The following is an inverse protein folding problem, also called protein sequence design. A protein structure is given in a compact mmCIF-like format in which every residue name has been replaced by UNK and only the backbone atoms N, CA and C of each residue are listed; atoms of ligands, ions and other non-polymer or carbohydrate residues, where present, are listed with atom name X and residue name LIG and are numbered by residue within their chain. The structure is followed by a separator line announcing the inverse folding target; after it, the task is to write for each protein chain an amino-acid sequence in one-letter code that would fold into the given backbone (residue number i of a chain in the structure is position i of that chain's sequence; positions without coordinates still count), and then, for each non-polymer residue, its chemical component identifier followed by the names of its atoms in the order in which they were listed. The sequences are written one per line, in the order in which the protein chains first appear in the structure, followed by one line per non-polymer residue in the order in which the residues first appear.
data_IF_344094032568
#
_entry.id   IF_344094032568
#
_cell.length_a   1.000
_cell.length_b   1.000
_cell.length_c   1.000
_cell.angle_alpha   90.00
_cell.angle_beta   90.00
_cell.angle_gamma   90.00
#
_symmetry.space_group_name_H-M   'P 1'
#
loop_
_entity.id
_entity.type
_entity.pdbx_description
1 polymer ?
#
# COMPACT_ATOMS: atom_id res chain seq x y z
N UNK A 1 11.66 -1.37 -3.10
CA UNK A 1 11.21 -1.99 -1.50
C UNK A 1 9.67 -3.01 -2.06
N UNK A 2 10.34 -4.18 -1.36
CA UNK A 2 9.08 -4.72 -1.09
C UNK A 2 7.78 -3.79 -0.23
N UNK A 3 6.75 -3.18 -1.53
CA UNK A 3 5.07 -3.36 -0.61
C UNK A 3 4.80 -4.14 -0.06
N UNK A 4 4.90 -5.30 -1.04
CA UNK A 4 4.54 -6.56 0.25
C UNK A 4 5.21 -6.82 1.18
N UNK A 5 6.25 -6.41 1.85
CA UNK A 5 6.93 -6.56 2.91
C UNK A 5 5.94 -5.37 3.85
N UNK A 6 5.85 -4.12 3.41
CA UNK A 6 4.99 -3.44 4.28
C UNK A 6 3.86 -3.45 4.20
N UNK A 7 2.72 -4.15 3.78
CA UNK A 7 1.74 -5.18 3.55
C UNK A 7 1.60 -6.35 4.82
N UNK A 8 3.09 -6.47 4.88
CA UNK A 8 3.12 -8.10 5.32
C UNK A 8 2.58 -8.06 7.09
N UNK A 9 2.37 -7.05 7.73
CA UNK A 9 2.28 -7.03 9.02
C UNK A 9 0.24 -6.60 9.13
N UNK A 10 -0.25 -6.01 7.72
CA UNK A 10 -1.60 -6.09 7.70
C UNK A 10 -1.75 -7.61 7.16
N UNK A 11 -1.50 -8.22 6.32
CA UNK A 11 -1.46 -9.34 5.60
C UNK A 11 -1.32 -10.52 6.46
N UNK A 12 -0.66 -10.61 7.38
CA UNK A 12 -0.15 -11.31 8.24
C UNK A 12 -0.92 -12.20 9.38
N UNK A 13 -2.09 -11.28 9.96
CA UNK A 13 -2.93 -11.79 10.45
C UNK A 13 -3.54 -13.07 9.62
N UNK A 14 -4.63 -12.47 8.57
CA UNK A 14 -5.20 -13.20 7.13
C UNK A 14 -4.67 -14.73 6.59
N UNK A 15 -3.13 -14.18 6.27
CA UNK A 15 -2.77 -15.33 5.92
C UNK A 15 -1.97 -16.43 6.83
N UNK A 16 -1.90 -15.80 8.13
CA UNK A 16 -1.86 -16.75 9.79
C UNK A 16 -2.91 -17.66 9.54
N UNK A 17 -4.13 -17.28 9.22
CA UNK A 17 -5.15 -17.84 9.33
C UNK A 17 -5.22 -19.26 8.45
N UNK A 18 -5.15 -18.74 7.18
CA UNK A 18 -5.15 -19.40 6.09
C UNK A 18 -4.01 -20.83 6.15
N UNK A 19 -3.05 -20.14 6.37
CA UNK A 19 -1.43 -21.01 7.23
C UNK A 19 -1.92 -22.03 8.19
N UNK A 20 -2.55 -21.62 9.12
CA UNK A 20 -3.31 -22.90 10.11
C UNK A 20 -4.19 -23.81 9.50
N UNK A 21 -5.26 -23.16 8.37
CA UNK A 21 -5.75 -24.13 8.47
C UNK A 21 -5.21 -25.17 7.10
N UNK A 22 -4.26 -24.88 6.50
CA UNK A 22 -3.38 -25.52 5.62
C UNK A 22 -2.27 -26.66 5.98
N UNK A 23 -1.81 -26.53 7.14
CA UNK A 23 -0.78 -26.89 8.13
C UNK A 23 -0.83 -26.69 9.47
N UNK A 24 -0.83 -28.12 9.95
CA UNK A 24 -1.09 -28.46 11.29
C UNK A 24 0.22 -27.98 12.16
N UNK A 25 0.95 -28.17 11.69
CA UNK A 25 2.48 -28.43 12.51
C UNK A 25 3.03 -27.55 12.40
N UNK A 26 3.53 -26.51 13.40
CA UNK A 26 4.36 -24.82 13.31
C UNK A 26 6.15 -25.08 13.01
N UNK A 27 6.13 -25.80 13.13
CA UNK A 27 7.36 -25.96 12.84
C UNK A 27 7.75 -26.19 11.52
N UNK A 28 6.84 -26.98 10.23
CA UNK A 28 6.65 -26.81 9.29
C UNK A 28 6.08 -25.67 8.21
N UNK A 29 4.97 -25.03 8.75
CA UNK A 29 4.46 -23.68 8.93
C UNK A 29 5.56 -22.16 8.49
N UNK A 30 6.35 -22.64 9.87
CA UNK A 30 7.40 -21.71 10.05
C UNK A 30 8.55 -21.41 8.51
N UNK A 31 8.63 -23.20 8.26
CA UNK A 31 9.63 -23.32 7.17
C UNK A 31 9.33 -22.90 6.41
N UNK A 32 7.72 -23.34 5.70
CA UNK A 32 7.06 -22.40 4.51
C UNK A 32 6.67 -21.46 4.34
N UNK A 33 6.32 -20.71 5.89
CA UNK A 33 6.52 -19.46 5.78
C UNK A 33 7.55 -18.15 4.90
N UNK A 34 9.31 -19.35 5.42
CA UNK A 34 10.47 -18.58 5.43
C UNK A 34 10.56 -18.68 3.73
N UNK A 35 10.41 -20.10 3.13
CA UNK A 35 10.64 -20.19 1.88
C UNK A 35 9.52 -19.29 0.94
N UNK A 36 8.48 -18.93 1.12
CA UNK A 36 7.67 -17.95 0.50
C UNK A 36 8.34 -16.73 0.83
N UNK A 37 8.36 -16.25 1.79
CA UNK A 37 8.96 -14.71 1.99
C UNK A 37 10.51 -14.90 1.32
N UNK A 38 11.01 -15.75 1.15
CA UNK A 38 12.60 -15.33 0.34
C UNK A 38 12.11 -15.47 -0.95
N UNK A 39 11.20 -16.36 -1.56
CA UNK A 39 10.96 -16.39 -2.90
C UNK A 39 10.39 -14.78 -3.10
N UNK A 40 9.44 -14.28 -2.53
CA UNK A 40 8.99 -13.32 -2.14
C UNK A 40 9.67 -11.83 -2.11
N UNK A 41 10.51 -11.81 -1.88
CA UNK A 41 11.40 -11.20 -1.98
C UNK A 41 12.34 -10.94 -3.61
N UNK A 42 12.64 -12.40 -3.40
CA UNK A 42 13.44 -12.58 -4.61
C UNK A 42 12.67 -11.51 -5.53
N UNK A 43 11.39 -12.15 -6.04
CA UNK A 43 10.58 -11.75 -6.95
C UNK A 43 9.91 -10.51 -6.73
N UNK A 44 10.14 -10.27 -5.55
CA UNK A 44 9.49 -8.25 -5.20
C UNK A 44 10.22 -6.98 -6.34
N UNK A 45 11.44 -7.50 -5.68
CA UNK A 45 12.20 -6.34 -7.12
C UNK A 45 11.50 -6.57 -8.52
N UNK A 46 11.31 -7.48 -9.38
CA UNK A 46 11.36 -7.84 -10.70
C UNK A 46 9.26 -7.31 -10.42
N UNK A 47 8.64 -7.30 -9.67
CA UNK A 47 7.04 -7.54 -10.02
C UNK A 47 6.94 -5.84 -9.55
N UNK A 48 7.97 -4.75 -8.47
CA UNK A 48 7.71 -3.52 -8.55
C UNK A 48 8.35 -3.08 -9.44
N UNK A 49 9.43 -3.56 -9.99
CA UNK A 49 10.07 -3.08 -11.61
C UNK A 49 8.99 -3.26 -12.85
N UNK A 50 8.33 -3.80 -12.66
CA UNK A 50 7.11 -4.21 -13.62
C UNK A 50 5.96 -3.30 -13.95
N UNK A 51 5.73 -2.79 -12.33
CA UNK A 51 4.51 -2.22 -11.85
C UNK A 51 5.11 -0.52 -12.23
N UNK A 52 6.18 -0.02 -11.41
CA UNK A 52 6.55 0.95 -11.99
C UNK A 52 6.92 1.22 -13.54
N UNK A 53 7.54 0.46 -14.18
CA UNK A 53 7.36 0.44 -15.99
C UNK A 53 6.21 0.57 -16.79
N UNK A 54 4.99 -0.34 -15.98
CA UNK A 54 3.48 0.00 -16.59
C UNK A 54 3.21 1.72 -15.83
N UNK A 55 3.49 2.29 -14.90
CA UNK A 55 3.07 3.54 -14.52
C UNK A 55 3.87 4.54 -15.21
N UNK A 56 5.23 4.49 -15.35
CA UNK A 56 5.93 5.27 -16.47
C UNK A 56 5.25 5.47 -17.88
N UNK A 57 5.00 4.17 -18.06
CA UNK A 57 4.37 3.92 -19.76
C UNK A 57 3.12 4.73 -19.65
N UNK A 58 2.13 4.41 -19.07
CA UNK A 58 1.14 5.11 -19.01
C UNK A 58 1.59 6.98 -18.71
N UNK A 59 1.89 7.25 -17.98
CA UNK A 59 2.48 8.73 -17.78
C UNK A 59 3.04 9.03 -18.81
N UNK A 60 4.01 8.46 -19.47
CA UNK A 60 4.67 8.89 -20.89
C UNK A 60 4.00 8.40 -21.86
N UNK A 61 2.39 8.19 -22.03
CA UNK A 61 1.56 8.02 -22.92
C UNK A 61 1.52 9.62 -24.19
N UNK A 62 0.98 9.31 -25.05
CA UNK A 62 1.15 10.11 -25.55
C UNK A 62 -1.07 10.68 -25.53
N UNK A 63 -1.29 10.15 -25.51
CA UNK A 63 -3.03 10.08 -25.20
C UNK A 63 -3.24 11.00 -24.00
N UNK A 64 -3.18 12.15 -23.54
CA UNK A 64 -3.79 12.87 -22.52
C UNK A 64 -4.66 12.24 -21.54
N UNK A 65 -5.63 11.21 -21.58
CA UNK A 65 -6.28 10.56 -20.54
C UNK A 65 -5.43 9.81 -19.70
N UNK A 66 -4.82 8.88 -20.56
CA UNK A 66 -3.74 7.69 -20.06
C UNK A 66 -2.97 8.20 -19.43
N UNK A 67 -2.27 8.99 -19.50
CA UNK A 67 -1.01 10.15 -18.46
C UNK A 67 -1.91 10.81 -17.61
N UNK A 68 -3.06 11.53 -17.52
CA UNK A 68 -3.37 12.71 -16.56
C UNK A 68 -4.49 11.89 -15.37
N UNK A 69 -5.35 10.46 -16.01
CA UNK A 69 -6.24 9.54 -15.24
C UNK A 69 -5.83 9.21 -13.81
N UNK A 70 -4.30 8.82 -13.29
CA UNK A 70 -4.03 9.07 -11.78
C UNK A 70 -4.49 10.70 -11.37
N UNK A 71 -3.76 11.40 -11.66
CA UNK A 71 -4.28 12.96 -11.34
C UNK A 71 -5.63 13.91 -11.02
N UNK A 72 -6.37 13.02 -12.51
CA UNK A 72 -8.26 13.07 -12.75
C UNK A 72 -8.34 12.66 -10.85
N UNK A 73 -8.11 11.17 -11.02
CA UNK A 73 -9.18 10.41 -9.68
C UNK A 73 -8.55 11.00 -8.01
N UNK A 74 -7.33 12.02 -8.01
CA UNK A 74 -6.78 12.02 -7.07
C UNK A 74 -7.79 13.95 -6.70
N UNK A 75 -7.43 14.19 -8.19
CA UNK A 75 -8.07 15.89 -7.97
C UNK A 75 -9.67 15.66 -7.58
N UNK A 76 -10.61 14.76 -8.55
CA UNK A 76 -12.04 14.62 -8.22
C UNK A 76 -12.19 14.33 -6.50
N UNK A 77 -11.51 13.16 -6.16
CA UNK A 77 -11.18 12.74 -4.23
C UNK A 77 -11.37 14.32 -3.64
N UNK A 78 -9.65 15.05 -4.39
CA UNK A 78 -9.92 16.24 -3.16
C UNK A 78 -11.24 17.22 -3.40
N UNK A 79 -11.73 17.39 -4.91
CA UNK A 79 -12.92 17.84 -5.01
C UNK A 79 -13.93 17.88 -4.19
N UNK A 80 -14.57 16.72 -4.35
CA UNK A 80 -15.70 16.16 -3.48
C UNK A 80 -15.37 16.28 -2.04
N UNK A 81 -13.74 15.87 -1.06
CA UNK A 81 -13.47 17.05 -0.21
C UNK A 81 -13.83 18.27 0.24
N UNK A 82 -13.51 19.03 -0.50
CA UNK A 82 -13.56 20.46 -0.95
C UNK A 82 -15.18 21.28 -1.15
N UNK A 83 -15.90 20.63 -1.33
CA UNK A 83 -17.68 20.54 -2.08
C UNK A 83 -18.04 20.85 -0.72
N UNK A 84 -18.06 19.23 -0.53
CA UNK A 84 -18.26 18.89 1.27
C UNK A 84 -18.06 20.66 1.99
N UNK A 85 -16.93 21.01 2.32
CA UNK A 85 -16.28 22.01 3.05
C UNK A 85 -17.18 23.44 2.68
N UNK A 86 -17.41 23.45 1.37
CA UNK A 86 -18.33 24.65 0.65
C UNK A 86 -19.86 24.42 1.11
N UNK A 87 -20.67 23.26 1.77
CA UNK A 87 -21.98 22.71 1.79
C UNK A 87 -22.53 22.42 0.87
N UNK A 88 -21.61 21.74 -0.45
CA UNK A 88 -22.31 21.07 -1.29
C UNK A 88 -22.23 20.10 -1.44
N UNK A 89 -23.20 19.39 -0.14
CA UNK A 89 -23.06 18.02 -0.31
C UNK A 89 -24.21 17.00 -0.66
N UNK A 90 -24.49 15.89 -0.34
CA UNK A 90 -25.73 15.85 -0.94
C UNK A 90 -26.65 16.07 0.37
N UNK A 91 -27.90 16.48 0.80
CA UNK A 91 -28.64 16.44 1.48
C UNK A 91 -29.33 15.26 1.91
N UNK A 92 -29.56 14.75 3.43
CA UNK A 92 -29.20 13.97 3.89
C UNK A 92 -28.51 12.48 3.93
N UNK A 93 -27.46 12.67 4.20
CA UNK A 93 -26.10 12.09 4.17
C UNK A 93 -26.79 11.75 6.02
N UNK A 94 -26.57 9.96 5.93
CA UNK A 94 -26.53 9.62 7.46
C UNK A 94 -25.33 9.65 8.35
N UNK A 95 -25.19 9.56 9.59
CA UNK A 95 -24.33 9.95 10.44
C UNK A 95 -23.38 8.51 9.89
N UNK A 96 -23.91 7.37 9.68
CA UNK A 96 -23.30 5.68 9.38
C UNK A 96 -22.48 6.35 8.33
N UNK A 97 -23.07 6.79 7.13
CA UNK A 97 -22.57 7.72 5.97
C UNK A 97 -21.61 8.50 6.03
N UNK A 98 -21.67 9.54 6.92
CA UNK A 98 -20.73 10.48 7.36
C UNK A 98 -19.19 9.86 7.92
N UNK A 99 -19.54 8.91 8.75
CA UNK A 99 -18.10 8.57 9.60
C UNK A 99 -17.52 7.39 8.22
N UNK A 100 -18.57 6.65 7.52
CA UNK A 100 -17.64 6.11 6.46
C UNK A 100 -16.46 7.01 5.27
N UNK A 101 -17.45 7.85 5.37
CA UNK A 101 -16.33 8.89 4.09
C UNK A 101 -14.82 9.66 4.55
N UNK A 102 -15.44 9.63 6.01
CA UNK A 102 -14.28 10.32 6.41
C UNK A 102 -13.28 9.19 7.02
N UNK A 103 -13.80 7.48 7.31
CA UNK A 103 -12.90 6.74 7.37
C UNK A 103 -11.99 6.56 6.03
N UNK A 104 -12.17 6.87 4.90
CA UNK A 104 -12.44 6.33 3.88
C UNK A 104 -10.87 7.30 3.27
N UNK A 105 -10.97 8.76 3.60
CA UNK A 105 -10.26 9.63 3.15
C UNK A 105 -9.08 9.62 4.21
N UNK A 106 -9.42 9.50 5.99
CA UNK A 106 -8.34 9.15 6.65
C UNK A 106 -7.42 8.17 5.92
N UNK A 107 -7.71 6.54 5.64
CA UNK A 107 -7.20 5.57 5.04
C UNK A 107 -6.33 5.93 3.64
N UNK A 108 -7.09 6.37 3.41
CA UNK A 108 -5.97 6.94 1.33
C UNK A 108 -5.00 7.90 1.87
N UNK A 109 -5.41 9.23 2.73
CA UNK A 109 -4.11 9.95 2.94
C UNK A 109 -3.38 9.47 4.21
N UNK A 110 -3.74 8.76 4.91
CA UNK A 110 -2.76 7.83 5.62
C UNK A 110 -2.42 6.45 4.86
N UNK A 111 -2.91 5.98 4.38
CA UNK A 111 -1.74 5.42 3.54
C UNK A 111 -0.69 6.02 2.67
N UNK A 112 -1.09 7.03 1.82
CA UNK A 112 -0.11 7.49 1.00
C UNK A 112 1.16 7.98 1.90
N UNK A 113 0.88 8.80 3.26
CA UNK A 113 1.91 9.52 4.41
C UNK A 113 2.40 8.59 4.56
N UNK A 114 1.96 7.19 4.77
CA UNK A 114 2.69 5.96 5.54
C UNK A 114 3.43 5.80 4.47
N UNK A 115 3.31 5.44 3.15
CA UNK A 115 3.34 5.09 2.13
C UNK A 115 5.33 5.64 1.63
N UNK A 116 5.07 7.09 1.49
CA UNK A 116 5.99 8.23 1.81
C UNK A 116 7.18 8.32 2.69
N UNK A 117 6.68 7.72 3.87
CA UNK A 117 7.20 8.19 4.82
C UNK A 117 8.35 6.64 4.69
N UNK A 118 7.44 5.15 4.54
CA UNK A 118 8.34 4.21 4.67
C UNK A 118 9.81 4.37 3.60
N UNK A 119 9.07 4.71 2.45
CA UNK A 119 10.04 4.88 1.67
C UNK A 119 11.41 5.67 1.47
N UNK A 120 11.11 6.53 2.76
CA UNK A 120 12.73 7.37 3.30
C UNK A 120 13.10 6.97 4.47
N UNK A 121 12.33 6.84 5.47
CA UNK A 121 12.78 5.87 6.51
C UNK A 121 13.58 4.89 6.28
N UNK A 122 13.33 3.79 5.57
CA UNK A 122 13.49 2.38 5.30
C UNK A 122 15.05 1.99 4.85
N UNK A 123 15.58 3.29 4.25
CA UNK A 123 16.93 3.44 3.73
C UNK A 123 17.88 3.65 5.06
N UNK A 124 17.43 4.44 5.95
CA UNK A 124 18.24 5.22 7.08
C UNK A 124 17.97 4.17 7.85
N UNK A 125 16.90 3.13 8.40
CA UNK A 125 17.38 1.76 9.09
C UNK A 125 18.06 1.02 9.02
N UNK A 126 17.90 0.30 7.30
CA UNK A 126 18.86 -0.30 6.81
C UNK A 126 20.08 -0.24 7.14
N UNK A 127 20.47 1.28 6.43
CA UNK A 127 21.87 1.59 6.82
C UNK A 127 22.45 1.62 8.28
N UNK A 128 21.73 1.82 9.41
CA UNK A 128 21.71 1.41 10.51
C UNK A 128 21.98 0.20 11.02
N UNK A 129 20.83 -0.58 10.82
CA UNK A 129 21.18 -2.08 11.08
C UNK A 129 22.23 -2.89 10.38
N UNK A 130 22.72 -2.47 9.24
CA UNK A 130 23.95 -2.62 8.62
C UNK A 130 25.31 -2.71 9.23
N UNK A 131 25.17 -1.06 9.59
CA UNK A 131 26.26 -0.87 10.50
C UNK A 131 26.54 -1.31 12.04
N UNK A 132 25.57 -1.78 12.54
CA UNK A 132 25.27 -1.91 13.82
C UNK A 132 25.79 -4.23 13.70
N UNK A 133 25.91 -4.47 12.61
CA UNK A 133 26.30 -5.93 12.37
C UNK A 133 27.43 -6.34 12.26
N UNK A 134 28.31 -4.87 11.59
CA UNK A 134 29.54 -4.77 11.35
C UNK A 134 30.71 -4.41 12.07
N UNK A 135 30.08 -4.57 13.30
CA UNK A 135 30.73 -4.50 14.78
C UNK A 135 31.04 -5.14 15.71
#
# INVERSE_FOLDING_TARGET
MPVLAALLPVLGPILGDVLKSLFPDPAQAAQAQLQIQMKLMEQSASIEAAAADIIKTEAASEHWLTATWRPIVMLLFAGLITARWFGWAAPDLSEAEYTHLWDIVEWGIGGYVIGRSAEKTLPATAGAVAASLKR
#
